data_IF_808012980790
#
_entry.id   IF_808012980790
#
_cell.length_a   1.000
_cell.length_b   1.000
_cell.length_c   1.000
_cell.angle_alpha   90.00
_cell.angle_beta   90.00
_cell.angle_gamma   90.00
#
_symmetry.space_group_name_H-M   'P 1'
#
loop_
_entity.id
_entity.type
_entity.pdbx_description
1 polymer ?
#
# COMPACT_ATOMS: atom_id res chain seq x y z
N UNK A 1 -51.32 16.61 54.91
CA UNK A 1 -51.27 15.89 53.62
C UNK A 1 -50.95 17.11 53.10
N UNK A 2 -49.59 16.77 52.19
CA UNK A 2 -48.76 17.86 51.53
C UNK A 2 -48.88 16.75 49.99
N UNK A 3 -49.30 17.40 48.44
CA UNK A 3 -49.71 16.88 47.53
C UNK A 3 -48.24 17.69 46.61
N UNK A 4 -48.00 16.14 45.90
CA UNK A 4 -46.82 16.17 45.35
C UNK A 4 -46.53 17.08 43.96
N UNK A 5 -45.65 18.32 44.24
CA UNK A 5 -45.64 19.40 43.34
C UNK A 5 -44.98 18.41 42.37
N UNK A 6 -45.63 17.79 41.13
CA UNK A 6 -44.97 18.05 39.36
C UNK A 6 -44.15 18.91 39.31
N UNK A 7 -43.10 18.35 38.89
CA UNK A 7 -41.83 18.90 38.55
C UNK A 7 -42.22 19.22 36.79
N UNK A 8 -42.82 20.01 36.49
CA UNK A 8 -42.88 20.16 34.97
C UNK A 8 -41.39 20.48 34.37
N UNK A 9 -40.89 19.24 33.58
CA UNK A 9 -39.97 19.45 32.30
C UNK A 9 -40.12 20.47 31.92
N UNK A 10 -38.87 21.99 32.26
CA UNK A 10 -39.01 22.83 31.30
C UNK A 10 -38.68 22.36 29.76
N UNK A 11 -39.50 22.37 28.83
CA UNK A 11 -39.39 22.38 27.76
C UNK A 11 -38.88 23.76 26.91
N UNK A 12 -37.68 23.36 26.21
CA UNK A 12 -36.37 24.59 26.09
C UNK A 12 -37.66 24.83 24.58
N UNK A 13 -37.71 25.83 24.68
CA UNK A 13 -38.33 26.78 23.77
C UNK A 13 -38.48 26.65 22.16
N UNK A 14 -38.96 26.34 21.56
CA UNK A 14 -38.76 25.36 20.39
C UNK A 14 -37.82 26.79 19.05
N UNK A 15 -38.32 28.04 19.70
CA UNK A 15 -37.81 29.34 18.84
C UNK A 15 -36.10 29.31 19.06
N UNK A 16 -35.68 28.63 21.10
CA UNK A 16 -34.08 29.26 21.29
C UNK A 16 -33.90 27.39 20.93
N UNK A 17 -34.12 26.69 20.75
CA UNK A 17 -34.05 25.33 19.63
C UNK A 17 -33.30 25.75 17.65
N UNK A 18 -34.28 26.20 17.22
CA UNK A 18 -33.84 27.03 16.33
C UNK A 18 -32.31 27.94 16.27
N UNK A 19 -32.38 28.92 16.89
CA UNK A 19 -31.04 29.52 17.19
C UNK A 19 -30.25 28.75 17.77
N UNK A 20 -30.15 27.95 18.45
CA UNK A 20 -29.00 26.95 19.19
C UNK A 20 -28.47 25.90 18.14
N UNK A 21 -29.78 25.40 17.40
CA UNK A 21 -29.03 24.11 17.01
C UNK A 21 -29.15 24.61 15.20
N UNK A 22 -29.36 25.60 14.56
CA UNK A 22 -29.46 25.82 13.42
C UNK A 22 -30.34 24.85 12.52
N UNK A 23 -30.97 25.26 11.67
CA UNK A 23 -30.65 24.06 10.26
C UNK A 23 -30.06 23.41 9.77
N UNK A 24 -28.99 22.63 10.79
CA UNK A 24 -28.35 21.77 10.29
C UNK A 24 -28.69 20.99 9.18
N UNK A 25 -28.86 21.60 7.69
CA UNK A 25 -29.01 20.67 6.49
C UNK A 25 -27.93 19.65 6.43
N UNK A 26 -28.68 18.50 7.02
CA UNK A 26 -27.80 17.02 6.90
C UNK A 26 -27.53 16.90 5.57
N UNK A 27 -26.48 17.46 4.93
CA UNK A 27 -26.12 16.91 3.79
C UNK A 27 -25.74 15.82 3.84
N UNK A 28 -26.52 15.05 3.01
CA UNK A 28 -26.50 13.52 3.10
C UNK A 28 -24.79 13.26 2.34
N UNK A 29 -24.79 12.11 2.66
CA UNK A 29 -22.86 10.93 1.91
C UNK A 29 -22.85 11.87 0.61
N UNK A 30 -22.11 12.93 0.89
CA UNK A 30 -21.67 13.40 -0.34
C UNK A 30 -20.72 12.15 -1.28
N UNK A 31 -21.31 12.09 -2.53
CA UNK A 31 -20.61 11.08 -3.26
C UNK A 31 -18.62 11.79 -3.25
N UNK A 32 -18.31 10.62 -3.43
CA UNK A 32 -16.78 10.50 -3.36
C UNK A 32 -15.94 11.53 -5.00
N UNK A 33 -15.80 12.49 -4.85
CA UNK A 33 -15.52 12.99 -6.16
C UNK A 33 -14.59 12.06 -7.22
N UNK A 34 -13.61 11.48 -6.62
CA UNK A 34 -13.00 10.11 -7.74
C UNK A 34 -14.01 8.85 -7.29
N UNK A 35 -14.60 8.64 -8.15
CA UNK A 35 -14.67 7.11 -8.39
C UNK A 35 -13.62 6.29 -8.51
N UNK A 36 -13.90 5.09 -8.00
CA UNK A 36 -12.72 3.77 -8.41
C UNK A 36 -13.91 2.08 -8.75
N UNK A 37 -14.85 2.74 -8.37
CA UNK A 37 -15.89 1.28 -8.37
C UNK A 37 -16.07 0.71 -9.69
N UNK A 38 -16.09 -0.21 -10.08
CA UNK A 38 -15.93 -0.99 -11.45
C UNK A 38 -15.03 -0.35 -12.66
N UNK A 39 -13.82 -0.14 -11.69
CA UNK A 39 -12.48 0.65 -12.58
C UNK A 39 -11.31 -0.37 -12.73
N UNK A 40 -10.20 -0.01 -13.49
CA UNK A 40 -9.41 -0.58 -13.78
C UNK A 40 -8.01 0.01 -13.42
N UNK A 41 -6.74 -0.44 -12.41
CA UNK A 41 -6.15 0.56 -12.19
C UNK A 41 -4.49 -0.07 -12.64
N UNK A 42 -4.01 0.77 -13.51
CA UNK A 42 -2.94 0.23 -13.56
C UNK A 42 -1.72 1.44 -13.20
N UNK A 43 -0.22 0.74 -12.75
CA UNK A 43 0.43 1.46 -11.70
C UNK A 43 2.18 1.02 -12.09
N UNK A 44 2.32 1.62 -12.93
CA UNK A 44 3.89 1.43 -12.78
C UNK A 44 4.51 2.29 -11.64
N UNK A 45 5.77 1.09 -11.08
CA UNK A 45 6.45 1.78 -9.76
C UNK A 45 7.72 1.25 -9.87
N UNK A 46 8.23 2.69 -9.20
CA UNK A 46 9.81 2.56 -9.05
C UNK A 46 10.12 2.94 -7.43
N UNK A 47 11.35 1.94 -6.96
CA UNK A 47 11.45 2.56 -5.29
C UNK A 47 12.81 1.12 -4.71
N UNK A 48 12.40 1.29 -3.72
CA UNK A 48 14.10 0.67 -3.35
C UNK A 48 13.31 -0.58 -2.21
N UNK A 49 14.32 -1.45 -2.36
CA UNK A 49 13.83 -2.86 -1.52
C UNK A 49 14.98 -3.19 -0.59
N UNK A 50 14.64 -3.42 0.34
CA UNK A 50 15.44 -3.94 1.79
C UNK A 50 15.14 -5.29 1.91
N UNK A 51 15.86 -5.75 1.90
CA UNK A 51 16.12 -7.15 2.48
C UNK A 51 16.47 -7.54 3.97
N UNK A 52 15.96 -8.57 4.47
CA UNK A 52 16.61 -8.89 6.03
C UNK A 52 18.13 -9.11 6.19
N UNK A 53 18.67 -9.54 4.94
CA UNK A 53 20.36 -10.49 5.04
C UNK A 53 21.08 -9.23 3.66
N UNK A 54 20.86 -8.15 3.09
CA UNK A 54 21.28 -8.17 1.82
C UNK A 54 20.74 -6.29 1.90
N UNK A 55 22.01 -5.94 1.19
CA UNK A 55 21.50 -4.39 1.41
C UNK A 55 20.72 -3.87 0.26
N UNK A 56 19.63 -2.69 0.78
CA UNK A 56 19.20 -1.99 -0.13
C UNK A 56 19.33 -2.18 -1.91
N UNK A 57 18.70 -2.26 -2.58
CA UNK A 57 19.03 -2.31 -3.96
C UNK A 57 17.66 -1.39 -4.66
N UNK A 58 17.48 -1.30 -5.66
CA UNK A 58 16.28 -0.48 -6.27
C UNK A 58 15.40 -1.39 -7.13
N UNK A 59 14.86 -0.91 -6.60
CA UNK A 59 12.91 -2.43 -6.90
C UNK A 59 12.16 -1.38 -8.42
N UNK A 60 12.01 -1.90 -9.14
CA UNK A 60 10.95 -1.63 -10.50
C UNK A 60 9.64 -2.42 -10.27
N UNK A 61 8.77 -2.30 -11.08
CA UNK A 61 7.30 -3.33 -11.20
C UNK A 61 6.31 -2.25 -11.60
N UNK A 62 5.33 -2.81 -11.54
CA UNK A 62 3.81 -2.46 -11.42
C UNK A 62 2.92 -3.81 -10.84
N UNK A 63 1.51 -2.93 -10.71
CA UNK A 63 0.94 -3.61 -10.22
C UNK A 63 -0.81 -3.29 -10.96
N UNK A 64 -1.45 -4.18 -11.81
CA UNK A 64 -2.72 -3.70 -11.85
C UNK A 64 -3.70 -4.27 -10.60
N UNK A 65 -4.65 -3.55 -10.68
CA UNK A 65 -6.18 -3.19 -9.42
C UNK A 65 -7.46 -2.85 -10.15
N UNK A 66 -7.68 -4.16 -10.02
CA UNK A 66 -9.42 -4.16 -10.36
C UNK A 66 -10.32 -3.47 -9.20
N UNK A 67 -10.95 -2.87 -9.02
CA UNK A 67 -11.45 -1.88 -7.90
C UNK A 67 -13.39 -2.72 -8.05
N UNK A 68 -13.36 -3.58 -7.44
CA UNK A 68 -15.31 -3.87 -6.66
C UNK A 68 -15.97 -3.01 -6.33
N UNK A 69 -15.75 -2.14 -5.46
CA UNK A 69 -16.40 -1.13 -5.02
C UNK A 69 -15.27 -0.21 -4.60
N UNK A 70 -15.75 1.12 -3.99
CA UNK A 70 -15.06 2.31 -3.41
C UNK A 70 -13.64 1.74 -2.34
N UNK A 71 -14.31 0.59 -1.92
CA UNK A 71 -13.37 0.69 -0.86
C UNK A 71 -12.29 -0.78 -1.31
N UNK A 72 -12.97 -2.05 -1.54
CA UNK A 72 -12.65 -3.09 -1.90
C UNK A 72 -11.86 -3.14 -3.15
N UNK A 73 -10.50 -3.90 -3.63
CA UNK A 73 -10.27 -3.83 -4.78
C UNK A 73 -8.99 -5.57 -4.83
N UNK A 74 -8.73 -6.27 -5.92
CA UNK A 74 -8.13 -7.19 -6.29
C UNK A 74 -7.04 -6.76 -6.66
N UNK A 75 -5.62 -6.54 -6.17
CA UNK A 75 -4.22 -6.68 -6.93
C UNK A 75 -3.36 -7.48 -7.85
N UNK A 76 -2.78 -7.94 -8.65
CA UNK A 76 -1.72 -8.37 -9.36
C UNK A 76 -0.59 -7.73 -9.25
N UNK A 77 0.58 -7.93 -8.73
CA UNK A 77 1.70 -6.98 -8.42
C UNK A 77 2.66 -7.89 -9.40
N UNK A 78 3.71 -6.94 -9.51
CA UNK A 78 4.99 -7.76 -9.99
C UNK A 78 5.89 -6.82 -9.51
N UNK A 79 7.20 -7.20 -9.14
CA UNK A 79 8.60 -6.41 -8.32
C UNK A 79 9.27 -7.00 -8.82
N UNK A 80 10.36 -6.26 -9.26
CA UNK A 80 11.95 -6.92 -9.58
C UNK A 80 12.89 -5.93 -8.56
N UNK A 81 13.39 -6.91 -7.73
CA UNK A 81 14.55 -6.22 -7.51
C UNK A 81 16.32 -7.12 -7.94
N UNK A 82 17.19 -6.80 -6.67
CA UNK A 82 18.13 -7.63 -6.88
C UNK A 82 19.04 -7.60 -5.28
N UNK A 83 19.24 -8.73 -5.24
CA UNK A 83 20.16 -8.61 -3.63
C UNK A 83 21.60 -8.54 -4.04
N UNK A 84 22.69 -7.44 -2.71
CA UNK A 84 23.42 -7.11 -2.80
C UNK A 84 24.14 -7.51 -0.98
N UNK A 85 24.97 -7.78 -1.27
CA UNK A 85 25.64 -8.61 -0.63
C UNK A 85 27.34 -7.80 0.31
N UNK A 86 27.22 -6.54 0.49
CA UNK A 86 28.23 -5.90 0.60
C UNK A 86 29.36 -6.24 1.45
N UNK A 87 28.74 -6.76 2.43
CA UNK A 87 29.83 -7.40 3.87
C UNK A 87 30.22 -8.51 3.24
N UNK A 88 29.19 -9.56 2.74
CA UNK A 88 29.52 -10.69 2.71
C UNK A 88 30.81 -11.07 1.48
N UNK A 89 30.39 -9.73 0.00
CA UNK A 89 32.13 -9.70 -0.94
C UNK A 89 32.91 -9.25 -0.15
N UNK A 90 33.17 -8.70 0.81
CA UNK A 90 33.83 -7.59 1.94
C UNK A 90 34.54 -8.79 2.79
N UNK A 91 34.33 -9.74 3.27
CA UNK A 91 34.80 -10.70 3.68
C UNK A 91 35.16 -11.69 2.70
N UNK A 92 34.74 -12.17 1.84
CA UNK A 92 35.11 -12.90 0.32
C UNK A 92 36.11 -12.33 -0.18
N UNK A 93 36.48 -10.96 -0.18
CA UNK A 93 37.77 -10.15 -0.84
C UNK A 93 38.85 -10.84 -0.31
N UNK A 94 39.42 -10.88 1.29
CA UNK A 94 39.85 -11.57 1.95
C UNK A 94 40.19 -12.79 2.20
N UNK A 95 38.87 -13.80 1.36
CA UNK A 95 39.22 -15.32 1.46
C UNK A 95 38.76 -15.78 0.22
N UNK A 96 40.05 -16.03 -0.85
CA UNK A 96 39.98 -16.28 -2.11
C UNK A 96 38.56 -18.06 -2.55
N UNK A 97 38.62 -18.72 -1.76
CA UNK A 97 37.91 -19.80 -1.68
C UNK A 97 35.94 -19.07 -1.17
N UNK A 98 35.59 -18.38 -0.87
CA UNK A 98 34.80 -16.96 -0.80
C UNK A 98 34.17 -16.15 -2.10
N UNK A 99 35.38 -16.01 -2.74
CA UNK A 99 34.90 -15.18 -3.62
C UNK A 99 33.81 -16.05 -4.98
N UNK A 100 34.46 -17.18 -5.25
CA UNK A 100 33.66 -18.13 -5.93
C UNK A 100 31.81 -18.09 -5.79
N UNK A 101 32.36 -18.38 -4.67
CA UNK A 101 30.61 -18.01 -3.70
C UNK A 101 29.23 -17.14 -4.44
N UNK A 102 30.10 -15.65 -3.72
CA UNK A 102 29.87 -14.52 -4.05
C UNK A 102 29.36 -13.91 -5.23
N UNK A 103 30.21 -14.38 -6.15
CA UNK A 103 30.23 -13.36 -7.28
C UNK A 103 29.90 -14.47 -8.43
N UNK A 104 29.41 -15.43 -8.37
CA UNK A 104 29.08 -16.68 -9.68
C UNK A 104 27.22 -17.11 -9.47
N UNK A 105 26.93 -15.80 -8.24
CA UNK A 105 25.18 -15.89 -8.04
C UNK A 105 24.57 -14.92 -9.27
N UNK A 106 23.62 -15.54 -9.73
CA UNK A 106 22.47 -14.04 -9.82
C UNK A 106 21.61 -13.78 -9.31
N UNK A 107 21.65 -12.48 -8.33
CA UNK A 107 21.16 -12.32 -7.41
C UNK A 107 19.94 -11.68 -7.53
N UNK A 108 18.98 -11.72 -8.57
CA UNK A 108 18.32 -11.02 -9.35
C UNK A 108 16.29 -11.94 -8.95
N UNK A 109 15.62 -10.91 -7.95
CA UNK A 109 14.79 -11.45 -7.36
C UNK A 109 13.66 -10.82 -7.99
N UNK A 110 13.07 -11.78 -8.34
CA UNK A 110 11.41 -11.39 -8.77
C UNK A 110 10.03 -11.65 -8.20
N UNK A 111 9.16 -10.56 -7.55
CA UNK A 111 7.64 -10.75 -6.68
C UNK A 111 6.66 -11.11 -7.63
N UNK A 112 6.06 -11.70 -7.55
CA UNK A 112 4.73 -12.18 -8.37
C UNK A 112 3.57 -12.34 -6.99
N UNK A 113 2.87 -11.11 -7.09
CA UNK A 113 1.97 -11.19 -5.80
C UNK A 113 0.41 -10.78 -5.88
N UNK A 114 -0.62 -11.48 -5.48
CA UNK A 114 -1.93 -11.08 -5.75
C UNK A 114 -2.62 -10.86 -4.29
N UNK A 115 -2.91 -9.52 -4.14
CA UNK A 115 -3.29 -9.17 -2.80
C UNK A 115 -5.05 -8.37 -2.89
N UNK A 116 -5.85 -8.52 -1.87
CA UNK A 116 -6.95 -7.75 -1.53
C UNK A 116 -6.45 -6.23 -0.99
N UNK A 117 -6.71 -5.42 -1.93
CA UNK A 117 -6.60 -3.80 -1.42
C UNK A 117 -8.05 -3.72 -0.75
N UNK A 118 -7.82 -2.87 0.98
CA UNK A 118 -8.58 -2.16 1.32
C UNK A 118 -8.52 -0.38 1.75
N UNK A 119 -9.26 0.19 1.07
CA UNK A 119 -9.16 1.60 1.85
C UNK A 119 -9.95 1.93 2.45
N UNK A 120 -8.62 2.54 3.71
CA UNK A 120 -9.21 2.80 4.82
C UNK A 120 -10.07 4.03 4.91
N UNK A 121 -9.25 5.42 4.51
CA UNK A 121 -9.49 6.43 4.90
C UNK A 121 -9.26 7.17 3.33
N UNK A 122 -10.74 7.71 2.79
CA UNK A 122 -10.49 8.88 1.96
C UNK A 122 -10.78 9.85 2.36
N UNK A 123 -9.82 10.95 1.93
CA UNK A 123 -9.58 12.26 2.53
C UNK A 123 -9.36 13.55 1.80
N UNK A 124 -9.48 15.08 2.19
CA UNK A 124 -8.91 16.05 1.54
C UNK A 124 -7.58 16.64 2.45
N UNK A 125 -6.81 17.13 1.78
CA UNK A 125 -5.38 17.91 2.33
C UNK A 125 -5.38 18.89 1.53
N UNK A 126 -5.54 20.22 2.49
CA UNK A 126 -4.95 21.57 1.48
C UNK A 126 -3.35 21.42 1.56
N UNK A 127 -2.77 21.74 0.38
CA UNK A 127 -2.06 22.30 -0.35
C UNK A 127 -1.19 23.66 -0.07
N UNK A 128 0.16 23.70 0.45
CA UNK A 128 0.76 25.37 0.49
C UNK A 128 0.32 25.97 -0.77
N UNK A 129 -0.44 27.02 -1.18
CA UNK A 129 -1.14 27.79 -1.77
C UNK A 129 -2.70 27.80 -2.07
N UNK A 130 -3.53 26.55 -1.01
CA UNK A 130 -5.11 26.75 -0.80
C UNK A 130 -5.84 25.61 -1.86
N UNK A 131 -4.35 25.03 -3.00
CA UNK A 131 -5.32 23.88 -3.54
C UNK A 131 -5.77 22.87 -2.71
N UNK A 132 -7.11 21.81 -2.72
CA UNK A 132 -7.27 20.98 -2.53
C UNK A 132 -6.86 19.82 -3.21
N UNK A 133 -5.98 19.49 -2.43
CA UNK A 133 -5.55 17.21 -3.16
C UNK A 133 -7.04 16.97 -2.45
N UNK A 134 -6.58 15.28 -2.94
CA UNK A 134 -7.78 14.17 -2.33
C UNK A 134 -6.29 13.05 -2.15
N UNK A 135 -7.13 11.97 -0.78
CA UNK A 135 -6.00 11.16 -0.55
C UNK A 135 -6.87 10.03 -0.45
N UNK A 136 -6.05 8.96 -0.85
CA UNK A 136 -7.04 7.69 -0.19
C UNK A 136 -5.89 6.58 0.38
N UNK A 137 -5.53 6.43 1.34
CA UNK A 137 -5.10 5.65 2.18
C UNK A 137 -6.01 4.00 2.18
N UNK A 138 -5.05 3.07 2.11
CA UNK A 138 -5.25 1.63 1.93
C UNK A 138 -4.38 0.86 2.83
N UNK A 139 -4.88 -0.48 2.85
CA UNK A 139 -4.28 -1.66 3.31
C UNK A 139 -3.89 -2.70 2.00
N UNK A 140 -2.90 -3.64 2.07
CA UNK A 140 -3.19 -4.50 0.87
C UNK A 140 -2.64 -5.63 1.66
N UNK A 141 -3.16 -7.03 1.71
CA UNK A 141 -3.11 -8.07 2.37
C UNK A 141 -3.22 -9.30 0.89
N UNK A 142 -1.91 -9.77 1.09
CA UNK A 142 -2.31 -11.31 0.05
C UNK A 142 -0.86 -12.11 0.05
N UNK A 143 -0.61 -12.55 -0.98
CA UNK A 143 0.56 -13.58 -1.24
C UNK A 143 0.68 -14.01 -2.64
N UNK A 144 1.70 -14.44 -3.21
CA UNK A 144 2.00 -15.18 -4.08
C UNK A 144 3.67 -15.96 -4.35
N UNK A 145 4.04 -15.64 -5.18
CA UNK A 145 5.55 -16.10 -5.52
C UNK A 145 6.81 -15.28 -5.28
N UNK A 146 7.50 -15.69 -5.02
CA UNK A 146 9.21 -15.03 -4.77
C UNK A 146 9.87 -15.99 -6.17
N UNK A 147 10.39 -16.01 -7.19
CA UNK A 147 11.21 -16.33 -8.10
C UNK A 147 12.77 -15.24 -7.95
N UNK A 148 13.63 -17.31 -7.60
CA UNK A 148 14.98 -16.93 -7.48
C UNK A 148 15.60 -17.62 -8.79
N UNK A 149 17.02 -17.61 -8.92
CA UNK A 149 17.25 -18.52 -9.60
C UNK A 149 17.99 -20.01 -8.94
N UNK A 150 17.25 -20.71 -9.69
CA UNK A 150 17.39 -22.26 -9.50
C UNK A 150 16.04 -22.20 -8.67
N UNK A 151 15.66 -21.34 -7.82
CA UNK A 151 14.06 -22.49 -7.42
C UNK A 151 13.13 -20.83 -7.07
N UNK A 152 12.02 -21.77 -6.83
CA UNK A 152 10.95 -20.89 -6.34
C UNK A 152 9.84 -20.76 -5.43
N UNK A 153 9.98 -19.59 -4.72
CA UNK A 153 9.19 -19.65 -3.07
C UNK A 153 7.97 -19.37 -3.01
N UNK A 154 7.35 -19.71 -1.88
CA UNK A 154 5.99 -18.92 -1.64
C UNK A 154 6.33 -17.40 -0.63
N UNK A 155 5.41 -16.96 -1.16
CA UNK A 155 5.31 -15.43 -0.59
C UNK A 155 4.24 -14.59 0.22
N UNK A 156 4.17 -14.67 1.36
CA UNK A 156 3.42 -13.40 1.84
C UNK A 156 3.69 -12.02 1.40
N UNK A 157 2.31 -10.90 1.14
CA UNK A 157 2.76 -9.60 1.08
C UNK A 157 1.57 -9.09 2.25
N UNK A 158 2.36 -8.20 2.71
CA UNK A 158 1.23 -6.99 3.56
C UNK A 158 1.64 -5.35 3.77
N UNK A 159 0.99 -4.66 3.39
CA UNK A 159 1.30 -3.42 3.40
C UNK A 159 0.09 -2.35 3.47
N UNK A 160 0.87 -1.17 3.38
CA UNK A 160 -0.16 0.24 3.49
C UNK A 160 -0.07 0.57 2.25
N UNK A 161 -0.34 1.76 1.72
CA UNK A 161 0.01 2.69 0.44
C UNK A 161 -1.25 3.98 0.67
N UNK A 162 -0.47 5.11 -0.37
CA UNK A 162 -1.64 6.13 -0.26
C UNK A 162 -1.26 6.63 -1.59
N UNK A 163 -2.54 7.25 -2.07
CA UNK A 163 -2.97 7.35 -3.57
C UNK A 163 -3.17 9.07 -3.56
N UNK A 164 -3.06 10.02 -4.27
CA UNK A 164 -2.96 11.06 -3.85
C UNK A 164 -3.81 11.35 -5.54
N UNK A 165 -4.60 11.46 -5.80
CA UNK A 165 -5.37 12.10 -7.00
C UNK A 165 -5.36 13.59 -7.57
N UNK A 166 -4.79 13.48 -8.95
CA UNK A 166 -4.34 14.66 -9.59
C UNK A 166 -5.56 14.89 -10.37
N UNK A 167 -6.01 13.62 -11.67
CA UNK A 167 -6.96 13.63 -12.10
C UNK A 167 -8.35 12.61 -11.79
N UNK A 168 -9.32 12.79 -12.47
CA UNK A 168 -10.73 11.51 -12.63
C UNK A 168 -9.75 10.28 -13.21
N UNK A 169 -8.86 10.05 -13.84
CA UNK A 169 -8.26 9.18 -14.44
C UNK A 169 -6.43 9.10 -13.42
N UNK A 170 -6.05 9.73 -12.89
CA UNK A 170 -4.49 9.97 -12.48
C UNK A 170 -4.47 10.12 -11.15
N UNK A 171 -3.64 9.32 -10.32
CA UNK A 171 -3.10 9.39 -9.17
C UNK A 171 -1.69 9.11 -8.84
N UNK A 172 -0.80 9.50 -7.92
CA UNK A 172 0.19 9.56 -7.85
C UNK A 172 0.09 8.49 -6.53
N UNK A 173 0.78 7.17 -6.38
CA UNK A 173 0.30 5.97 -5.53
C UNK A 173 2.38 5.60 -4.98
N UNK A 174 2.17 5.60 -3.11
CA UNK A 174 3.08 5.36 -2.30
C UNK A 174 2.82 4.18 -1.98
N UNK A 175 3.60 2.99 -2.06
CA UNK A 175 3.52 1.68 -1.22
C UNK A 175 4.38 1.52 -0.14
N UNK A 176 4.56 1.18 1.14
CA UNK A 176 5.48 0.11 1.77
C UNK A 176 5.04 -1.49 1.82
N UNK A 177 5.39 -2.15 1.94
CA UNK A 177 4.98 -3.29 1.90
C UNK A 177 5.82 -3.96 2.18
N UNK A 178 5.69 -5.51 2.91
CA UNK A 178 6.22 -6.22 3.70
C UNK A 178 6.41 -7.52 2.99
N UNK A 179 7.25 -8.09 2.39
CA UNK A 179 7.30 -9.65 1.34
C UNK A 179 8.04 -10.46 2.45
N UNK A 180 7.25 -11.79 3.34
CA UNK A 180 8.02 -12.68 4.11
C UNK A 180 7.91 -13.93 2.60
N UNK A 181 9.19 -14.41 2.77
CA UNK A 181 9.41 -15.39 1.39
C UNK A 181 10.30 -16.29 2.35
N UNK A 182 10.31 -17.57 2.01
CA UNK A 182 11.32 -19.03 1.92
C UNK A 182 12.69 -18.35 0.91
N UNK A 183 13.70 -17.95 1.39
CA UNK A 183 14.88 -18.15 0.71
C UNK A 183 15.77 -19.49 0.91
N UNK A 184 15.92 -20.06 -0.31
CA UNK A 184 16.58 -21.47 -0.33
C UNK A 184 17.92 -20.97 -0.88
N UNK A 185 18.98 -20.47 -0.19
CA UNK A 185 20.41 -20.82 -0.57
C UNK A 185 20.98 -22.19 -0.50
N UNK A 186 21.02 -22.97 -2.29
CA UNK A 186 21.42 -24.10 -2.86
C UNK A 186 23.04 -23.74 -1.84
N UNK A 187 23.79 -23.05 -2.15
CA UNK A 187 25.28 -22.68 -2.13
C UNK A 187 25.90 -22.95 -0.38
N UNK A 188 25.34 -22.25 0.57
CA UNK A 188 24.86 -22.72 1.87
C UNK A 188 24.36 -23.45 2.24
N UNK A 189 23.22 -24.31 1.66
CA UNK A 189 22.65 -25.78 2.29
C UNK A 189 21.27 -24.56 3.39
N UNK A 190 20.99 -23.66 3.31
CA UNK A 190 20.21 -23.36 4.39
C UNK A 190 18.97 -22.51 3.73
N UNK A 191 17.90 -23.19 3.82
CA UNK A 191 16.78 -22.77 4.06
C UNK A 191 15.73 -21.95 5.01
N UNK A 192 15.73 -20.56 4.49
CA UNK A 192 15.50 -19.42 5.73
C UNK A 192 14.43 -18.57 5.41
N UNK A 193 13.04 -18.60 6.42
CA UNK A 193 12.37 -17.47 5.86
C UNK A 193 13.18 -16.18 6.25
N UNK A 194 12.76 -15.34 4.92
CA UNK A 194 12.94 -13.83 5.61
C UNK A 194 12.13 -13.04 4.68
N UNK A 195 11.93 -11.56 5.58
CA UNK A 195 11.71 -10.78 5.71
C UNK A 195 11.91 -9.36 4.93
N UNK A 196 11.31 -8.88 3.40
CA UNK A 196 11.92 -8.18 3.03
C UNK A 196 10.65 -6.75 2.85
N UNK A 197 11.17 -5.66 3.30
CA UNK A 197 10.18 -4.45 2.68
C UNK A 197 10.73 -3.87 1.84
N UNK A 198 9.68 -3.16 1.15
CA UNK A 198 9.77 -2.65 0.13
C UNK A 198 9.04 -1.27 0.26
N UNK A 199 9.76 0.23 -0.62
CA UNK A 199 9.47 1.30 -0.17
C UNK A 199 9.48 1.68 -2.30
N UNK A 200 7.77 1.82 -2.31
CA UNK A 200 7.77 2.48 -3.89
C UNK A 200 6.88 3.32 -4.07
N UNK A 201 7.36 3.91 -5.50
CA UNK A 201 6.71 5.38 -5.94
C UNK A 201 6.17 5.37 -7.75
N UNK A 202 5.22 5.74 -7.96
CA UNK A 202 4.44 5.55 -9.03
C UNK A 202 3.18 6.40 -9.63
N UNK A 203 2.87 5.96 -10.77
CA UNK A 203 2.05 6.97 -10.99
C UNK A 203 0.31 5.64 -11.59
N UNK A 204 -0.51 5.93 -11.06
CA UNK A 204 -1.82 5.13 -11.43
C UNK A 204 -2.26 5.62 -12.50
N UNK A 205 -3.07 5.14 -13.31
CA UNK A 205 -3.80 5.09 -14.35
C UNK A 205 -5.33 4.26 -14.03
N UNK A 206 -6.27 5.19 -14.14
CA UNK A 206 -7.70 4.92 -14.09
C UNK A 206 -8.30 4.31 -15.05
N UNK A 207 -8.92 3.17 -15.21
CA UNK A 207 -9.44 2.72 -16.54
C UNK A 207 -10.99 2.18 -16.37
N UNK A 208 -12.10 3.19 -17.33
CA UNK A 208 -12.04 3.83 -18.29
C UNK A 208 -11.36 4.72 -17.66
N UNK A 209 -11.12 6.19 -18.86
CA UNK A 209 -11.01 7.36 -18.44
C UNK A 209 -12.67 7.99 -18.70
N UNK A 210 -12.80 8.61 -16.82
CA UNK A 210 -14.13 9.90 -17.17
C UNK A 210 -13.84 11.22 -16.64
N UNK A 211 -14.13 12.04 -17.44
CA UNK A 211 -14.09 13.53 -17.04
C UNK A 211 -15.05 13.78 -15.80
#
# INVERSE_FOLDING_TARGET
MLAPRVAGAQCVDEALKQQLVGERAYRGVVPRKFQKALRHELSPMGGWYAGDLADGAPAYGGAYTFHFTEDLGLEAGYLRSRERFSLLSAIADRNQRLVGLVRSEDNSLQFFTGNVVWSLAYGKVRWMGGAIGRYDFYLALGGGATVQPGDIGLTGSGGFGMKFYLTQWLALRLDVRDLVHQQRRVALGVDKVVNDITATGGISVFLPFTN
#
